data_IF_339383483686
#
_entry.id   IF_339383483686
#
_cell.length_a   1.000
_cell.length_b   1.000
_cell.length_c   1.000
_cell.angle_alpha   90.00
_cell.angle_beta   90.00
_cell.angle_gamma   90.00
#
_symmetry.space_group_name_H-M   'P 1'
#
loop_
_entity.id
_entity.type
_entity.pdbx_description
1 polymer ?
#
# COMPACT_ATOMS: atom_id res chain seq x y z
N UNK A 1 33.64 26.50 -30.49
CA UNK A 1 32.90 27.22 -28.87
C UNK A 1 31.71 25.86 -28.86
N UNK A 2 31.80 25.14 -27.63
CA UNK A 2 30.93 24.21 -27.07
C UNK A 2 29.30 25.19 -26.56
N UNK A 3 28.62 25.06 -26.94
CA UNK A 3 27.59 25.31 -26.19
C UNK A 3 27.30 24.53 -25.22
N UNK A 4 27.24 25.05 -24.13
CA UNK A 4 26.91 24.19 -23.20
C UNK A 4 25.40 23.81 -22.78
N UNK A 5 25.50 22.97 -22.80
CA UNK A 5 23.34 23.05 -22.77
C UNK A 5 22.93 23.87 -21.31
N UNK A 6 21.71 23.78 -21.62
CA UNK A 6 21.13 24.73 -20.69
C UNK A 6 20.78 24.52 -19.38
N UNK A 7 21.56 24.18 -18.36
CA UNK A 7 21.27 23.92 -16.98
C UNK A 7 19.90 23.70 -16.85
N UNK A 8 19.58 22.22 -16.41
CA UNK A 8 17.70 22.36 -16.26
C UNK A 8 17.51 23.09 -14.85
N UNK A 9 16.22 23.90 -15.42
CA UNK A 9 15.68 24.58 -14.04
C UNK A 9 15.33 23.72 -12.70
N UNK A 10 15.28 24.53 -11.62
CA UNK A 10 15.22 23.71 -10.47
C UNK A 10 13.50 22.98 -10.41
N UNK A 11 12.86 23.53 -11.39
CA UNK A 11 11.17 23.50 -11.49
C UNK A 11 11.64 22.60 -12.30
N UNK A 12 11.68 22.06 -13.31
CA UNK A 12 11.73 21.16 -14.46
C UNK A 12 12.49 20.01 -14.08
N UNK A 13 13.23 19.90 -13.61
CA UNK A 13 14.28 19.07 -12.26
C UNK A 13 13.53 18.51 -11.32
N UNK A 14 12.40 18.98 -10.87
CA UNK A 14 11.78 18.43 -9.72
C UNK A 14 10.24 17.66 -10.22
N UNK A 15 10.01 18.15 -11.66
CA UNK A 15 8.82 18.10 -12.30
C UNK A 15 9.61 16.45 -12.87
N UNK A 16 10.52 16.23 -13.54
CA UNK A 16 11.39 15.27 -14.24
C UNK A 16 11.37 14.24 -12.47
N UNK A 17 11.63 14.48 -11.83
CA UNK A 17 12.18 13.40 -10.78
C UNK A 17 10.69 12.98 -10.30
N UNK A 18 9.60 13.63 -9.98
CA UNK A 18 7.87 13.23 -10.09
C UNK A 18 7.52 12.39 -11.06
N UNK A 19 7.80 12.99 -12.26
CA UNK A 19 6.95 12.20 -13.37
C UNK A 19 8.03 10.39 -13.26
N UNK A 20 9.27 10.75 -13.15
CA UNK A 20 10.44 9.29 -13.42
C UNK A 20 9.82 8.58 -11.90
N UNK A 21 9.32 8.74 -10.70
CA UNK A 21 8.71 8.20 -9.65
C UNK A 21 7.47 7.08 -9.53
N UNK A 22 6.48 8.22 -10.66
CA UNK A 22 5.51 7.79 -10.76
C UNK A 22 5.80 6.71 -11.77
N UNK A 23 6.38 6.79 -12.76
CA UNK A 23 6.57 5.96 -14.33
C UNK A 23 7.16 4.73 -13.80
N UNK A 24 7.99 5.05 -13.27
CA UNK A 24 9.32 3.82 -13.33
C UNK A 24 8.64 3.18 -11.63
N UNK A 25 8.21 3.92 -10.49
CA UNK A 25 7.95 3.36 -9.52
C UNK A 25 9.34 2.45 -9.09
N UNK A 26 9.33 1.49 -8.53
CA UNK A 26 10.91 0.34 -7.96
C UNK A 26 11.27 -0.07 -9.29
N UNK A 27 11.01 0.28 -10.58
CA UNK A 27 11.57 0.01 -11.24
C UNK A 27 10.85 -0.84 -12.36
N UNK A 28 10.88 -0.27 -13.43
CA UNK A 28 9.97 -0.67 -14.87
C UNK A 28 10.58 -2.49 -14.87
N UNK A 29 11.22 -2.76 -14.68
CA UNK A 29 11.48 -5.05 -14.88
C UNK A 29 10.46 -5.66 -13.33
N UNK A 30 10.47 -4.84 -12.15
CA UNK A 30 9.27 -5.00 -11.24
C UNK A 30 7.98 -5.02 -11.77
N UNK A 31 7.63 -3.56 -12.50
CA UNK A 31 6.31 -3.43 -12.65
C UNK A 31 5.88 -4.39 -14.08
N UNK A 32 6.80 -5.18 -15.28
CA UNK A 32 7.25 -5.64 -16.02
C UNK A 32 6.51 -7.57 -15.25
N UNK A 33 7.16 -7.42 -14.11
CA UNK A 33 7.12 -8.92 -13.52
C UNK A 33 5.63 -8.52 -12.71
N UNK A 34 4.88 -7.53 -12.55
CA UNK A 34 3.60 -7.59 -11.40
C UNK A 34 2.87 -8.37 -13.20
N UNK A 35 3.11 -7.24 -14.02
CA UNK A 35 1.85 -7.50 -15.46
C UNK A 35 2.23 -8.74 -16.29
N UNK A 36 3.34 -9.61 -16.03
CA UNK A 36 3.54 -10.59 -16.69
C UNK A 36 3.02 -12.07 -15.55
N UNK A 37 2.49 -11.68 -14.61
CA UNK A 37 1.46 -12.51 -13.90
C UNK A 37 -0.16 -12.24 -13.89
N UNK A 38 -0.38 -10.96 -14.41
CA UNK A 38 -1.35 -10.84 -14.41
C UNK A 38 -2.51 -9.66 -13.61
N UNK A 39 -1.04 -9.08 -13.10
CA UNK A 39 -1.20 -8.20 -11.99
C UNK A 39 -1.00 -6.63 -11.88
N UNK A 40 -2.08 -5.60 -11.08
CA UNK A 40 -1.89 -4.38 -11.38
C UNK A 40 -0.77 -3.93 -10.34
N UNK A 41 -0.27 -2.51 -10.36
CA UNK A 41 0.38 -2.06 -10.06
C UNK A 41 -0.49 -1.57 -9.16
N UNK A 42 0.31 -0.73 -8.04
CA UNK A 42 -1.16 -0.24 -6.89
C UNK A 42 -1.42 1.22 -7.50
N UNK A 43 -0.88 2.20 -8.63
CA UNK A 43 -1.18 3.12 -9.19
C UNK A 43 -2.51 2.77 -10.09
N UNK A 44 -1.85 1.77 -10.85
CA UNK A 44 -3.12 1.05 -11.70
C UNK A 44 -4.57 0.87 -10.87
N UNK A 45 -4.20 0.25 -9.48
CA UNK A 45 -5.29 -0.30 -8.88
C UNK A 45 -6.33 1.57 -8.19
N UNK A 46 -5.49 2.51 -7.82
CA UNK A 46 -6.11 3.60 -7.91
C UNK A 46 -6.63 3.98 -8.83
N UNK A 47 -5.92 4.38 -10.00
CA UNK A 47 -6.75 4.84 -11.56
C UNK A 47 -7.69 4.44 -11.75
N UNK A 48 -7.84 2.80 -11.80
CA UNK A 48 -9.24 2.25 -11.91
C UNK A 48 -10.21 2.28 -10.74
N UNK A 49 -9.80 2.33 -9.57
CA UNK A 49 -11.12 2.70 -8.15
C UNK A 49 -11.54 4.05 -8.53
N UNK A 50 -11.15 5.36 -8.70
CA UNK A 50 -10.91 6.58 -8.47
C UNK A 50 -11.24 6.95 -10.03
N UNK A 51 -12.37 8.49 -9.70
CA UNK A 51 -12.79 9.11 -11.05
C UNK A 51 -11.53 9.74 -11.81
N UNK A 52 -11.78 9.72 -12.87
CA UNK A 52 -10.97 10.52 -14.14
C UNK A 52 -10.11 11.71 -13.44
N UNK A 53 -8.53 11.95 -13.96
CA UNK A 53 -8.12 12.74 -12.96
C UNK A 53 -8.03 13.52 -11.54
N UNK A 54 -8.74 12.43 -10.99
CA UNK A 54 -8.84 12.58 -9.83
C UNK A 54 -7.93 12.79 -8.21
N UNK A 55 -7.60 12.11 -8.93
CA UNK A 55 -6.50 11.41 -7.93
C UNK A 55 -4.92 12.75 -7.61
N UNK A 56 -4.84 12.79 -6.58
CA UNK A 56 -3.91 13.96 -5.81
C UNK A 56 -3.02 13.49 -4.90
N UNK A 57 -1.83 12.76 -5.62
CA UNK A 57 -0.86 12.24 -4.89
C UNK A 57 0.35 13.13 -3.95
N UNK A 58 0.32 12.12 -2.96
CA UNK A 58 0.95 12.78 -1.82
C UNK A 58 2.38 12.68 -1.32
N UNK A 59 3.56 13.36 -1.20
CA UNK A 59 4.89 12.84 -0.42
C UNK A 59 5.76 11.61 -2.25
N UNK A 60 5.47 12.06 -3.27
CA UNK A 60 5.70 11.28 -4.35
C UNK A 60 7.61 11.09 -4.25
N UNK A 61 8.00 11.85 -3.75
CA UNK A 61 9.81 12.47 -3.59
C UNK A 61 9.70 11.52 -2.12
N UNK A 62 9.07 11.57 -1.29
CA UNK A 62 9.34 10.49 -0.56
C UNK A 62 10.50 9.45 -0.36
N UNK A 63 10.99 8.68 0.43
CA UNK A 63 12.60 7.63 0.14
C UNK A 63 12.68 7.67 1.66
N UNK A 64 13.53 6.58 1.75
CA UNK A 64 13.89 5.98 3.17
C UNK A 64 15.06 6.89 3.86
N UNK A 65 14.78 7.01 5.35
CA UNK A 65 15.52 7.88 6.08
C UNK A 65 17.01 7.49 5.76
N UNK A 66 17.42 6.52 5.78
CA UNK A 66 18.89 5.64 5.64
C UNK A 66 18.93 6.18 3.86
N UNK A 67 20.34 7.00 4.24
CA UNK A 67 20.37 8.01 2.71
C UNK A 67 21.42 7.21 1.67
N UNK A 68 21.83 5.77 2.28
CA UNK A 68 22.35 4.60 1.11
C UNK A 68 21.32 4.00 0.45
N UNK A 69 19.85 4.13 0.64
CA UNK A 69 18.61 3.49 0.66
C UNK A 69 17.93 4.47 -0.03
N UNK A 70 17.80 5.66 -0.17
CA UNK A 70 17.08 6.70 -0.52
C UNK A 70 16.72 6.77 -2.20
N UNK A 71 17.71 6.62 -3.30
CA UNK A 71 17.71 5.98 -4.53
C UNK A 71 16.92 4.97 -4.67
N UNK A 72 16.55 4.21 -4.51
CA UNK A 72 16.34 2.55 -4.27
C UNK A 72 14.75 2.54 -3.52
N UNK A 73 14.37 3.23 -3.11
CA UNK A 73 12.86 3.46 -2.27
C UNK A 73 12.45 4.68 -2.44
N UNK A 74 11.82 5.01 -3.90
CA UNK A 74 10.96 5.85 -3.69
C UNK A 74 9.50 5.81 -3.68
N UNK A 75 8.85 6.78 -3.03
CA UNK A 75 7.74 6.77 -2.48
C UNK A 75 7.65 6.51 -1.16
N UNK A 76 8.90 5.72 -0.67
CA UNK A 76 9.03 4.87 0.37
C UNK A 76 8.21 3.25 0.61
N UNK A 77 7.97 3.02 -0.82
CA UNK A 77 6.80 1.63 -0.73
C UNK A 77 5.22 2.45 -0.69
N UNK A 78 5.12 3.12 -0.56
CA UNK A 78 3.42 3.80 -0.46
C UNK A 78 2.97 4.60 -1.40
N UNK A 79 1.93 4.37 -2.21
CA UNK A 79 1.38 5.45 -2.67
C UNK A 79 0.13 6.03 -2.08
N UNK A 80 0.05 7.26 -1.59
CA UNK A 80 -0.82 7.80 -0.77
C UNK A 80 -1.21 8.90 -1.53
N UNK A 81 -2.64 9.68 -1.14
CA UNK A 81 -2.86 10.61 -1.73
C UNK A 81 -4.80 10.78 -1.69
N UNK A 82 -5.66 11.88 -2.01
CA UNK A 82 -6.66 12.37 -1.77
C UNK A 82 -7.51 12.07 -3.64
N UNK A 83 -8.54 11.80 -3.56
CA UNK A 83 -9.28 11.44 -4.65
C UNK A 83 -10.39 11.85 -4.59
N UNK A 84 -11.52 11.06 -5.51
CA UNK A 84 -13.10 11.34 -5.54
C UNK A 84 -13.69 9.71 -6.10
N UNK A 85 -14.63 9.31 -5.50
CA UNK A 85 -15.30 8.06 -6.32
C UNK A 85 -16.77 8.63 -5.93
N UNK A 86 -16.97 8.51 -7.67
CA UNK A 86 -18.76 9.55 -7.75
C UNK A 86 -18.62 10.59 -7.09
N UNK A 87 -18.03 11.41 -7.70
CA UNK A 87 -17.81 12.98 -7.34
C UNK A 87 -17.37 13.09 -5.71
N UNK A 88 -17.09 12.24 -4.84
CA UNK A 88 -17.14 11.96 -3.59
C UNK A 88 -15.73 12.18 -3.49
N UNK A 89 -15.11 13.16 -2.31
CA UNK A 89 -13.99 13.30 -1.39
C UNK A 89 -13.47 11.92 -0.70
N UNK A 90 -12.37 11.15 -0.63
CA UNK A 90 -11.79 10.37 -0.14
C UNK A 90 -10.31 10.35 0.09
N UNK A 91 -9.84 9.84 0.86
CA UNK A 91 -8.57 9.77 0.86
C UNK A 91 -8.24 7.94 0.92
N UNK A 92 -6.91 8.10 -0.22
CA UNK A 92 -6.73 6.57 -0.39
C UNK A 92 -5.27 6.30 -0.50
N UNK A 93 -4.65 5.03 0.32
CA UNK A 93 -3.58 4.61 0.47
C UNK A 93 -3.33 3.32 -0.23
N UNK A 94 -2.15 2.74 -0.17
CA UNK A 94 -1.56 1.16 -1.31
C UNK A 94 -0.38 0.87 -1.08
N UNK A 95 0.10 -0.28 -1.25
CA UNK A 95 1.57 -0.70 -1.44
C UNK A 95 2.17 -0.96 -2.58
N UNK A 96 3.03 -0.37 -2.76
CA UNK A 96 3.67 -0.80 -3.83
C UNK A 96 4.94 -1.48 -3.56
N UNK A 97 5.20 -2.64 -4.30
CA UNK A 97 5.22 -4.06 -4.31
C UNK A 97 6.60 -4.00 -5.09
N UNK A 98 6.75 -2.99 -6.03
CA UNK A 98 7.83 -2.54 -6.78
C UNK A 98 9.26 -1.98 -5.68
N UNK A 99 8.95 -1.68 -4.54
CA UNK A 99 9.49 -0.73 -4.06
C UNK A 99 9.79 -1.87 -2.60
N UNK A 100 10.62 -2.49 -2.50
CA UNK A 100 10.65 -3.23 -1.57
C UNK A 100 9.68 -3.91 -0.45
N UNK A 101 8.62 -4.98 -1.59
CA UNK A 101 7.75 -5.36 -1.69
C UNK A 101 6.81 -4.83 -0.52
N UNK A 102 6.67 -3.06 -0.70
CA UNK A 102 5.45 -2.80 -0.62
C UNK A 102 5.66 -2.72 1.18
N UNK A 103 7.28 -3.14 1.82
CA UNK A 103 7.25 -3.67 3.75
C UNK A 103 6.81 -2.21 3.96
N UNK A 104 6.47 -2.14 5.46
CA UNK A 104 5.95 -1.10 6.26
C UNK A 104 7.57 -0.83 7.15
N UNK A 105 7.74 0.21 7.15
CA UNK A 105 8.62 1.40 6.76
C UNK A 105 8.54 2.64 7.25
N UNK A 106 9.43 3.17 7.74
CA UNK A 106 9.09 4.57 8.67
C UNK A 106 8.78 5.64 7.91
N UNK A 107 8.78 5.86 6.86
CA UNK A 107 8.91 7.21 5.89
C UNK A 107 7.06 6.90 4.99
N UNK A 108 6.86 5.22 5.00
CA UNK A 108 6.22 5.18 4.38
C UNK A 108 4.90 4.79 5.20
N UNK A 109 5.23 4.51 6.35
CA UNK A 109 3.99 4.64 7.65
C UNK A 109 3.90 5.30 7.90
N UNK A 110 3.94 6.68 8.27
CA UNK A 110 3.66 7.91 8.22
C UNK A 110 3.29 8.96 7.14
N UNK A 111 3.47 8.45 6.11
CA UNK A 111 2.57 8.62 4.61
C UNK A 111 1.23 8.24 4.78
N UNK A 112 1.36 6.74 5.07
CA UNK A 112 -0.21 6.72 5.26
C UNK A 112 -1.07 6.98 6.13
N UNK A 113 -0.62 7.06 7.25
CA UNK A 113 -0.96 7.63 9.14
C UNK A 113 -1.27 9.25 8.50
N UNK A 114 -0.04 9.74 8.08
CA UNK A 114 -0.89 11.26 7.42
C UNK A 114 -2.03 11.58 6.60
N UNK A 115 -2.22 10.78 5.75
CA UNK A 115 -3.02 10.85 4.73
C UNK A 115 -4.31 10.01 5.35
N UNK A 116 -4.59 8.86 6.25
CA UNK A 116 -5.63 8.55 7.36
C UNK A 116 -6.12 9.67 8.34
N UNK A 117 -5.13 10.54 9.19
CA UNK A 117 -5.25 11.71 9.33
C UNK A 117 -6.08 13.05 9.07
N UNK A 118 -5.68 13.31 8.04
CA UNK A 118 -6.12 14.36 6.90
C UNK A 118 -7.56 13.70 6.50
N UNK A 119 -8.00 12.43 5.89
CA UNK A 119 -9.15 12.40 5.85
C UNK A 119 -10.22 12.00 7.03
N UNK A 120 -9.48 11.85 8.32
CA UNK A 120 -10.42 11.78 9.79
C UNK A 120 -10.95 13.52 9.82
N UNK A 121 -9.82 14.69 9.52
CA UNK A 121 -10.04 15.66 9.65
C UNK A 121 -10.90 16.48 8.60
N UNK A 122 -10.93 16.10 7.48
CA UNK A 122 -11.89 16.26 6.16
C UNK A 122 -13.54 15.52 6.10
N UNK A 123 -13.48 14.54 7.26
CA UNK A 123 -14.71 13.92 7.46
C UNK A 123 -15.15 12.80 6.20
N UNK A 124 -13.83 12.49 5.20
CA UNK A 124 -13.58 11.78 3.79
C UNK A 124 -13.22 10.53 4.24
N UNK A 125 -14.10 9.26 3.89
CA UNK A 125 -13.86 7.70 3.75
C UNK A 125 -12.22 7.82 3.43
N UNK A 126 -12.05 7.00 4.01
CA UNK A 126 -10.37 6.29 3.97
C UNK A 126 -10.46 4.35 2.97
N UNK A 127 -9.79 4.86 1.90
CA UNK A 127 -9.81 3.65 1.06
C UNK A 127 -8.08 2.92 1.19
N UNK A 128 -7.82 1.42 1.62
CA UNK A 128 -6.35 1.13 1.79
C UNK A 128 -6.30 -0.24 0.67
N UNK A 129 -5.27 -0.29 -0.34
CA UNK A 129 -5.14 -1.30 -1.17
C UNK A 129 -4.21 -1.96 -0.60
N UNK A 130 -3.93 -3.12 0.20
CA UNK A 130 -3.22 -4.04 0.76
C UNK A 130 -2.54 -4.62 -0.11
N UNK A 131 -1.40 -5.02 -0.21
CA UNK A 131 -0.24 -5.78 -0.81
C UNK A 131 0.94 -6.10 -0.18
N UNK A 132 1.17 -5.86 1.32
CA UNK A 132 2.15 -5.48 1.84
C UNK A 132 3.53 -7.09 2.29
N UNK A 133 4.68 -7.05 1.95
CA UNK A 133 5.49 -7.92 2.09
C UNK A 133 5.92 -8.39 3.48
N UNK A 134 5.01 -7.27 5.27
CA UNK A 134 5.15 -7.32 6.00
C UNK A 134 6.49 -6.14 6.61
N UNK A 135 6.53 -6.25 7.86
CA UNK A 135 7.69 -4.97 8.71
C UNK A 135 9.56 -5.11 7.30
N UNK A 136 9.51 -3.96 7.13
CA UNK A 136 10.73 -3.94 6.79
C UNK A 136 12.19 -4.14 7.66
N UNK A 137 12.67 -5.12 7.62
CA UNK A 137 13.49 -5.61 8.56
C UNK A 137 14.81 -4.79 8.86
N UNK A 138 15.24 -3.83 8.41
CA UNK A 138 16.03 -2.94 8.43
C UNK A 138 15.70 -1.97 9.21
N UNK A 139 14.64 -1.69 8.99
CA UNK A 139 13.91 -0.34 9.85
C UNK A 139 13.14 0.10 11.27
N UNK A 140 13.24 -1.93 10.90
CA UNK A 140 12.23 -2.72 12.12
C UNK A 140 13.22 -3.05 13.52
N UNK A 141 14.55 -3.23 13.23
CA UNK A 141 15.46 -3.94 14.13
C UNK A 141 15.29 -3.33 15.35
N UNK A 142 15.89 -4.04 16.19
CA UNK A 142 15.88 -3.51 17.73
C UNK A 142 14.46 -2.72 18.38
N UNK A 143 14.65 -2.82 19.55
CA UNK A 143 12.96 -2.05 20.44
C UNK A 143 12.74 -0.76 19.83
N UNK A 144 13.66 0.24 19.59
CA UNK A 144 13.72 1.48 18.66
C UNK A 144 13.45 1.81 17.79
N UNK A 145 13.92 0.39 16.19
CA UNK A 145 13.28 0.35 15.01
C UNK A 145 11.80 0.25 15.12
N UNK A 146 11.42 -1.02 16.05
CA UNK A 146 9.89 -1.59 16.06
C UNK A 146 8.98 -0.33 16.56
N UNK A 147 9.54 0.48 17.31
CA UNK A 147 8.81 1.82 17.91
C UNK A 147 8.57 2.61 17.08
N UNK A 148 9.52 2.79 15.60
CA UNK A 148 8.91 3.77 14.60
C UNK A 148 7.77 3.26 13.61
N UNK A 149 8.05 2.00 13.28
CA UNK A 149 7.18 1.28 12.51
C UNK A 149 5.66 1.31 13.62
N UNK A 150 5.16 1.79 14.09
CA UNK A 150 4.25 0.97 15.06
C UNK A 150 2.83 0.78 14.47
N UNK A 151 2.15 -0.32 14.84
CA UNK A 151 0.62 -0.50 14.82
C UNK A 151 -0.37 0.74 13.99
N UNK A 152 -1.22 0.63 13.29
CA UNK A 152 -2.14 1.82 13.21
C UNK A 152 -2.54 2.39 14.63
N UNK A 153 -2.16 3.07 15.22
CA UNK A 153 -3.21 3.22 16.66
C UNK A 153 -3.84 4.00 15.95
N UNK A 154 -3.52 5.65 15.63
CA UNK A 154 -4.32 6.41 15.13
C UNK A 154 -6.14 5.94 14.76
N UNK A 155 -5.75 4.48 13.40
CA UNK A 155 -7.14 3.83 12.96
C UNK A 155 -7.73 3.63 13.92
N UNK A 156 -7.23 2.71 14.69
CA UNK A 156 -8.10 1.81 15.77
C UNK A 156 -8.62 2.99 17.16
N UNK A 157 -7.85 4.50 17.16
CA UNK A 157 -8.59 5.24 17.79
C UNK A 157 -9.94 6.40 17.09
N UNK A 158 -10.40 5.50 15.53
CA UNK A 158 -10.98 6.62 14.86
C UNK A 158 -12.58 6.91 15.36
N UNK A 159 -12.91 6.30 16.16
CA UNK A 159 -14.21 5.63 16.86
C UNK A 159 -15.20 5.60 15.35
N UNK A 160 -15.23 5.17 14.95
CA UNK A 160 -15.78 5.07 13.62
C UNK A 160 -16.20 6.62 12.77
N UNK A 161 -15.23 7.56 13.13
CA UNK A 161 -15.92 9.06 12.87
C UNK A 161 -15.68 9.29 11.08
N UNK A 162 -14.82 8.21 10.36
CA UNK A 162 -15.03 8.34 9.15
C UNK A 162 -14.83 6.07 8.57
N UNK A 163 -15.74 5.93 7.74
CA UNK A 163 -15.62 4.65 7.13
C UNK A 163 -14.43 4.52 6.49
N UNK A 164 -13.64 2.79 6.97
CA UNK A 164 -12.66 2.64 6.34
C UNK A 164 -13.03 1.52 5.77
N UNK A 165 -12.09 1.57 4.33
CA UNK A 165 -12.59 0.53 3.57
C UNK A 165 -11.00 -0.09 3.08
N UNK A 166 -10.68 -1.75 3.42
CA UNK A 166 -10.06 -2.48 3.08
C UNK A 166 -9.89 -3.40 1.40
N UNK A 167 -8.61 -3.04 0.71
CA UNK A 167 -9.10 -4.53 -0.57
C UNK A 167 -7.83 -4.90 -0.54
N UNK A 168 -7.69 -6.43 -0.36
CA UNK A 168 -6.60 -7.26 -0.56
C UNK A 168 -6.77 -7.48 -1.55
N UNK A 169 -5.47 -7.21 -2.64
CA UNK A 169 -5.14 -7.44 -3.65
C UNK A 169 -4.51 -7.98 -4.34
N UNK A 170 -3.54 -8.28 -3.26
CA UNK A 170 -2.31 -9.61 -3.48
C UNK A 170 -2.00 -9.85 -1.95
N UNK A 171 -0.78 -10.26 -2.19
CA UNK A 171 0.04 -11.41 -1.15
C UNK A 171 -0.12 -10.08 0.14
N UNK A 172 -0.55 -10.37 1.54
CA UNK A 172 -0.54 -8.89 2.45
C UNK A 172 -0.33 -9.49 4.18
N UNK A 173 0.87 -9.22 4.18
CA UNK A 173 1.60 -9.28 5.94
C UNK A 173 1.79 -8.20 6.89
N UNK A 174 1.72 -8.86 8.03
CA UNK A 174 1.89 -7.65 9.01
C UNK A 174 0.88 -6.23 8.87
N UNK A 175 1.48 -5.79 8.27
CA UNK A 175 0.68 -4.14 8.06
C UNK A 175 -0.13 -3.80 7.54
N UNK A 176 -0.53 -4.76 6.25
CA UNK A 176 -1.89 -4.58 5.52
C UNK A 176 -3.33 -5.11 6.43
N UNK A 177 -2.48 -6.19 7.65
CA UNK A 177 -3.45 -7.29 8.22
C UNK A 177 -3.82 -6.53 9.23
N UNK A 178 -3.09 -5.81 9.96
CA UNK A 178 -3.62 -4.55 10.99
C UNK A 178 -4.55 -3.98 10.60
N UNK A 179 -4.56 -3.18 9.34
CA UNK A 179 -5.12 -2.06 8.61
C UNK A 179 -6.63 -2.90 8.13
N UNK A 180 -6.55 -4.00 7.70
CA UNK A 180 -7.69 -4.89 7.36
C UNK A 180 -8.57 -5.13 8.71
N UNK A 181 -7.87 -5.58 9.69
CA UNK A 181 -8.07 -6.04 10.81
C UNK A 181 -9.16 -4.96 11.67
N UNK A 182 -9.10 -3.61 11.96
CA UNK A 182 -8.88 -2.38 11.64
C UNK A 182 -10.32 -1.68 10.94
N UNK A 183 -10.23 -2.09 9.78
CA UNK A 183 -11.14 -1.31 8.68
C UNK A 183 -12.98 -1.91 9.14
N UNK A 184 -13.54 -0.90 8.33
CA UNK A 184 -15.11 -1.33 8.62
C UNK A 184 -15.86 -2.33 7.63
N UNK A 185 -14.93 -2.72 6.66
CA UNK A 185 -15.16 -3.22 5.42
C UNK A 185 -13.98 -3.61 4.55
N UNK A 186 -13.86 -4.91 4.65
CA UNK A 186 -13.13 -5.66 3.93
C UNK A 186 -13.06 -6.68 2.80
N UNK A 187 -12.18 -6.20 1.63
CA UNK A 187 -12.80 -7.00 0.48
C UNK A 187 -11.19 -7.53 -0.05
N UNK A 188 -11.81 -9.05 -0.07
CA UNK A 188 -10.08 -10.02 -0.51
C UNK A 188 -10.43 -10.41 -2.02
N UNK A 189 -9.40 -10.46 -2.96
CA UNK A 189 -9.21 -11.02 -3.89
C UNK A 189 -9.07 -12.23 -4.13
N UNK A 190 -9.87 -13.31 -5.05
CA UNK A 190 -9.51 -14.71 -4.80
C UNK A 190 -8.24 -14.68 -5.22
N UNK A 191 -7.42 -15.85 -4.53
CA UNK A 191 -6.13 -16.39 -5.14
C UNK A 191 -5.27 -15.70 -4.23
N UNK A 192 -5.22 -14.58 -3.37
CA UNK A 192 -4.34 -13.66 -2.29
C UNK A 192 -4.45 -14.37 -0.96
N UNK A 193 -3.33 -13.22 -0.13
CA UNK A 193 -3.35 -13.86 0.86
C UNK A 193 -3.28 -12.84 2.29
N UNK A 194 -4.32 -12.82 3.11
CA UNK A 194 -4.58 -11.71 4.20
C UNK A 194 -3.53 -12.71 5.28
N UNK A 195 -2.50 -12.44 6.34
CA UNK A 195 -2.05 -12.65 7.16
C UNK A 195 -0.70 -11.87 8.27
N UNK A 196 -1.19 -11.74 9.61
CA UNK A 196 -0.12 -11.31 10.39
C UNK A 196 1.31 -11.74 9.69
N UNK A 197 1.78 -13.17 9.51
CA UNK A 197 2.88 -13.65 9.53
C UNK A 197 3.12 -14.61 8.05
N UNK A 198 4.32 -14.19 6.88
CA UNK A 198 3.82 -15.19 5.44
C UNK A 198 4.26 -16.73 6.27
N UNK A 199 3.66 -17.34 5.51
CA UNK A 199 4.33 -19.12 5.47
C UNK A 199 5.51 -19.38 5.95
N UNK A 200 6.22 -18.56 5.23
CA UNK A 200 7.96 -19.29 5.25
C UNK A 200 8.42 -19.03 6.82
N UNK A 201 8.11 -17.74 7.09
CA UNK A 201 8.50 -17.41 8.39
C UNK A 201 7.97 -18.07 9.84
N UNK A 202 6.29 -18.85 9.21
CA UNK A 202 5.79 -19.62 9.59
C UNK A 202 6.58 -21.00 9.77
N UNK A 203 6.80 -21.41 8.80
CA UNK A 203 7.69 -22.81 9.07
C UNK A 203 8.85 -22.51 9.75
N UNK A 204 9.74 -21.16 9.01
CA UNK A 204 11.28 -21.28 9.81
C UNK A 204 10.96 -21.59 11.23
N UNK A 205 9.94 -21.10 12.10
CA UNK A 205 9.91 -20.58 13.45
C UNK A 205 9.48 -21.79 14.23
N UNK A 206 8.12 -23.17 13.38
CA UNK A 206 7.75 -23.75 14.19
C UNK A 206 7.77 -25.42 13.23
N UNK A 207 8.19 -25.59 12.12
CA UNK A 207 8.50 -26.06 11.66
C UNK A 207 7.25 -26.79 10.16
N UNK A 208 6.02 -25.87 11.28
CA UNK A 208 4.50 -25.88 10.01
C UNK A 208 4.44 -25.65 8.60
N UNK A 209 4.75 -26.45 7.53
CA UNK A 209 4.67 -25.96 6.33
C UNK A 209 3.05 -25.64 6.11
N UNK A 210 2.61 -24.51 5.94
CA UNK A 210 0.87 -24.10 5.34
C UNK A 210 1.37 -23.44 3.66
N UNK A 211 0.07 -23.35 3.52
CA UNK A 211 0.40 -23.25 2.18
C UNK A 211 -0.19 -21.34 2.23
N UNK A 212 -0.56 -20.25 1.11
CA UNK A 212 -0.93 -19.40 0.86
C UNK A 212 -2.40 -19.64 1.43
N UNK A 213 -2.90 -20.13 0.62
CA UNK A 213 -4.47 -20.09 0.54
C UNK A 213 -5.04 -21.10 1.73
N UNK A 214 -4.25 -21.72 2.67
CA UNK A 214 -4.84 -22.43 3.64
C UNK A 214 -4.06 -21.62 5.10
N UNK A 215 -3.59 -20.55 4.73
CA UNK A 215 -3.33 -19.76 6.14
C UNK A 215 -3.91 -18.66 6.07
N UNK A 216 -4.31 -17.85 4.92
CA UNK A 216 -4.62 -16.43 4.77
C UNK A 216 -6.02 -16.42 3.31
N UNK A 217 -6.44 -17.35 2.88
CA UNK A 217 -6.90 -17.32 1.54
C UNK A 217 -8.58 -17.12 1.84
N UNK A 218 -8.95 -16.54 0.67
CA UNK A 218 -10.74 -15.99 1.10
C UNK A 218 -11.49 -16.47 1.46
N UNK A 219 -11.68 -18.19 1.47
CA UNK A 219 -12.04 -18.97 1.64
C UNK A 219 -11.82 -19.07 3.45
N UNK A 220 -10.47 -18.54 3.95
CA UNK A 220 -10.18 -19.03 5.17
C UNK A 220 -10.84 -18.00 6.01
N UNK A 221 -10.70 -17.01 5.23
CA UNK A 221 -11.82 -15.82 6.01
C UNK A 221 -13.27 -15.61 5.93
N UNK A 222 -13.67 -15.88 4.60
CA UNK A 222 -14.89 -15.77 4.09
C UNK A 222 -15.97 -17.07 4.91
N UNK A 223 -15.14 -17.93 5.11
CA UNK A 223 -16.07 -19.74 6.05
C UNK A 223 -15.26 -19.43 7.36
N UNK A 224 -14.23 -18.98 8.18
CA UNK A 224 -13.68 -19.10 9.66
C UNK A 224 -13.66 -17.95 10.63
N UNK A 225 -12.88 -16.99 9.63
CA UNK A 225 -12.29 -16.40 10.81
C UNK A 225 -12.87 -14.99 10.79
N UNK A 226 -14.02 -14.69 9.78
CA UNK A 226 -15.08 -13.39 9.86
C UNK A 226 -13.89 -12.38 9.18
N UNK A 227 -13.13 -12.40 8.83
CA UNK A 227 -11.97 -11.31 8.88
C UNK A 227 -12.34 -10.13 7.43
N UNK A 228 -12.92 -11.02 6.68
CA UNK A 228 -13.41 -10.74 5.27
C UNK A 228 -15.16 -10.41 5.06
N UNK A 229 -15.34 -9.09 4.68
CA UNK A 229 -16.79 -9.10 4.45
C UNK A 229 -17.46 -9.46 2.90
N UNK A 230 -16.15 -9.16 1.83
CA UNK A 230 -16.59 -9.88 0.68
C UNK A 230 -15.87 -10.14 -0.37
N UNK A 231 -15.84 -11.56 -0.72
CA UNK A 231 -14.68 -12.15 -1.80
C UNK A 231 -14.81 -12.06 -3.45
N UNK A 232 -14.09 -10.91 -3.88
CA UNK A 232 -13.77 -10.68 -5.25
C UNK A 232 -13.67 -11.40 -5.92
N UNK A 233 -13.69 -12.02 -7.40
CA UNK A 233 -13.10 -12.68 -8.13
C UNK A 233 -12.21 -12.35 -8.86
N UNK A 234 -12.15 -10.98 -8.91
CA UNK A 234 -11.00 -10.37 -9.42
C UNK A 234 -10.95 -8.95 -9.24
N UNK A 235 -10.04 -8.21 -9.36
CA UNK A 235 -9.40 -6.85 -8.89
C UNK A 235 -10.44 -5.57 -9.01
N UNK A 236 -11.08 -5.57 -10.41
CA UNK A 236 -12.02 -5.36 -11.00
C UNK A 236 -13.66 -5.19 -10.35
N UNK A 237 -14.52 -6.24 -9.43
CA UNK A 237 -15.15 -7.13 -8.99
C UNK A 237 -14.55 -5.86 -7.57
N UNK A 238 -12.96 -6.07 -7.25
CA UNK A 238 -12.74 -5.73 -5.33
C UNK A 238 -13.33 -4.15 -5.64
N UNK A 239 -12.84 -3.50 -7.01
CA UNK A 239 -13.04 -1.93 -7.37
C UNK A 239 -14.74 -1.78 -7.09
N UNK A 240 -15.32 -2.56 -7.66
CA UNK A 240 -16.92 -2.12 -7.78
C UNK A 240 -17.94 -2.36 -6.51
N UNK A 241 -16.76 -3.28 -5.87
CA UNK A 241 -17.72 -3.09 -3.98
C UNK A 241 -17.52 -2.30 -3.34
N UNK A 242 -16.06 -1.66 -3.56
CA UNK A 242 -15.75 -0.28 -2.54
C UNK A 242 -16.61 0.94 -3.18
N UNK A 243 -17.25 0.80 -4.33
CA UNK A 243 -17.94 2.36 -5.20
C UNK A 243 -18.86 2.41 -4.59
#
# INVERSE_FOLDING_TARGET
MSMAEPEASPISAHNDRVTRVRHEMGGLQRIDAIHARGQLTVREHIDRLVDEDSFCEMGTLAASLDPAQRTDTPGDGKVVGHARIGGRPIAIAGDDITVRRGSSSVVGSRKVGRAFEQAVAAGEPFVYLGQTGGARIPDALGAEGLAMVPPPVSLAARRHQIPVVTAIVGQSFGGSSFIAGLSDFVVQVEGTCLAVTSPNVIEVATGEAVSMEDLGGAKVHSKRTGQVDWVAQSPQEAHEAIR
#
